data_IF_223898690983
#
_entry.id   IF_223898690983
#
_cell.length_a   1.000
_cell.length_b   1.000
_cell.length_c   1.000
_cell.angle_alpha   90.00
_cell.angle_beta   90.00
_cell.angle_gamma   90.00
#
_symmetry.space_group_name_H-M   'P 1'
#
loop_
_entity.id
_entity.type
_entity.pdbx_description
1 polymer ?
#
# COMPACT_ATOMS: atom_id res chain seq x y z
N UNK A 1 8.64 -56.29 -20.68
CA UNK A 1 7.64 -56.34 -19.51
C UNK A 1 7.98 -54.93 -18.86
N UNK A 2 7.54 -53.76 -19.64
CA UNK A 2 6.46 -53.43 -19.48
C UNK A 2 5.77 -53.37 -17.80
N UNK A 3 6.56 -52.38 -17.33
CA UNK A 3 5.09 -51.69 -16.44
C UNK A 3 5.39 -50.38 -15.76
N UNK A 4 4.79 -49.13 -16.69
CA UNK A 4 5.16 -47.72 -16.73
C UNK A 4 4.34 -47.51 -14.94
N UNK A 5 5.44 -47.35 -14.44
CA UNK A 5 5.13 -46.29 -12.92
C UNK A 5 5.10 -45.08 -12.96
N UNK A 6 3.85 -44.28 -13.31
CA UNK A 6 3.59 -43.78 -13.98
C UNK A 6 3.55 -42.51 -12.37
N UNK A 7 4.53 -41.99 -11.49
CA UNK A 7 4.19 -41.55 -10.53
C UNK A 7 3.08 -39.99 -10.72
N UNK A 8 1.84 -39.70 -9.83
CA UNK A 8 1.15 -38.53 -10.27
C UNK A 8 1.70 -37.90 -8.76
N UNK A 9 2.14 -37.00 -9.06
CA UNK A 9 2.59 -36.13 -8.26
C UNK A 9 1.37 -35.18 -7.81
N UNK A 10 0.66 -35.16 -6.91
CA UNK A 10 -0.58 -34.60 -6.75
C UNK A 10 -0.17 -33.46 -6.00
N UNK A 11 -0.20 -31.98 -6.33
CA UNK A 11 0.20 -30.87 -6.06
C UNK A 11 -1.14 -30.37 -5.07
N UNK A 12 -0.74 -30.40 -3.18
CA UNK A 12 -1.45 -29.58 -2.60
C UNK A 12 -1.67 -28.50 -2.65
N UNK A 13 -1.89 -27.46 -3.63
CA UNK A 13 -2.24 -26.33 -3.44
C UNK A 13 -2.41 -25.70 -1.74
N UNK A 14 -1.50 -25.40 -1.28
CA UNK A 14 -2.01 -24.73 0.14
C UNK A 14 -2.24 -23.30 0.10
N UNK A 15 -3.40 -23.20 0.19
CA UNK A 15 -4.34 -21.65 0.19
C UNK A 15 -3.95 -21.01 0.99
N UNK A 16 -2.70 -20.58 0.93
CA UNK A 16 -2.99 -19.28 2.49
C UNK A 16 -4.12 -18.04 2.50
N UNK A 17 -4.46 -18.47 3.55
CA UNK A 17 -6.30 -17.60 3.90
C UNK A 17 -5.28 -16.47 4.36
N UNK A 18 -5.18 -15.17 3.60
CA UNK A 18 -4.82 -14.11 4.75
C UNK A 18 -5.59 -13.74 5.73
N UNK A 19 -5.11 -14.28 7.02
CA UNK A 19 -5.95 -13.51 8.12
C UNK A 19 -6.36 -11.84 8.47
N UNK A 20 -7.87 -11.27 8.06
CA UNK A 20 -7.63 -10.21 8.47
C UNK A 20 -7.34 -9.72 9.79
N UNK A 21 -6.36 -8.88 9.92
CA UNK A 21 -5.66 -8.00 10.71
C UNK A 21 -7.03 -8.01 12.56
N UNK A 22 -6.73 -8.39 13.54
CA UNK A 22 -7.62 -7.45 14.50
C UNK A 22 -7.35 -6.17 14.88
N UNK A 23 -8.64 -5.51 14.50
CA UNK A 23 -8.79 -4.02 14.59
C UNK A 23 -8.53 -3.48 15.69
N UNK A 24 -7.66 -2.84 16.39
CA UNK A 24 -7.70 -2.44 17.78
C UNK A 24 -7.92 -0.87 17.79
N UNK A 25 -9.53 -0.58 18.27
CA UNK A 25 -9.38 1.17 18.08
C UNK A 25 -8.31 1.81 19.43
N UNK A 26 -8.39 3.22 17.91
CA UNK A 26 -7.52 4.37 19.15
C UNK A 26 -8.35 5.04 20.13
N UNK A 27 -7.89 4.90 21.22
CA UNK A 27 -8.77 5.81 22.23
C UNK A 27 -8.84 6.98 22.25
N UNK A 28 -10.02 7.47 21.92
CA UNK A 28 -10.62 9.53 21.77
C UNK A 28 -10.75 9.38 20.44
N UNK A 29 -10.48 8.11 19.43
CA UNK A 29 -10.36 7.94 18.18
C UNK A 29 -11.90 8.37 17.65
N UNK A 30 -12.53 8.84 16.23
CA UNK A 30 -13.72 8.60 15.72
C UNK A 30 -13.92 7.15 15.47
N UNK A 31 -15.40 7.31 16.27
CA UNK A 31 -15.90 5.55 15.61
C UNK A 31 -17.54 5.84 15.11
N UNK A 32 -18.08 4.87 14.29
CA UNK A 32 -19.37 4.86 13.75
C UNK A 32 -19.47 4.16 12.53
N UNK A 33 -20.35 4.04 11.61
CA UNK A 33 -20.70 3.16 10.50
C UNK A 33 -20.08 3.85 9.66
N UNK A 34 -19.65 2.76 8.43
CA UNK A 34 -19.51 3.73 6.87
C UNK A 34 -19.41 2.73 6.12
N UNK A 35 -19.31 3.23 5.01
CA UNK A 35 -19.65 2.70 3.50
C UNK A 35 -17.76 2.97 3.01
N UNK A 36 -17.15 1.28 2.09
CA UNK A 36 -15.96 1.57 1.88
C UNK A 36 -15.80 1.40 0.28
N UNK A 37 -14.75 1.55 -0.33
CA UNK A 37 -14.79 1.54 -1.70
C UNK A 37 -13.24 0.50 -1.67
N UNK A 38 -13.05 0.34 -2.97
CA UNK A 38 -11.44 0.17 -3.25
C UNK A 38 -10.63 0.69 -4.73
N UNK A 39 -9.95 1.33 -3.97
CA UNK A 39 -8.97 2.11 -5.51
C UNK A 39 -7.33 2.40 -5.41
N UNK A 40 -6.42 2.14 -6.31
CA UNK A 40 -5.25 2.46 -6.79
C UNK A 40 -5.04 3.02 -7.71
N UNK A 41 -4.70 4.60 -7.80
CA UNK A 41 -4.76 5.41 -8.92
C UNK A 41 -3.23 5.72 -8.64
N UNK A 42 -1.87 4.90 -8.08
CA UNK A 42 -0.44 5.74 -8.11
C UNK A 42 0.03 6.66 -7.51
N UNK A 43 -1.31 7.47 -7.64
CA UNK A 43 -0.66 9.12 -7.16
C UNK A 43 -0.12 8.94 -5.35
N UNK A 44 0.47 10.22 -5.41
CA UNK A 44 0.51 10.51 -4.20
C UNK A 44 0.06 10.56 -3.26
N UNK A 45 -0.53 10.06 -2.15
CA UNK A 45 -1.52 10.54 -1.04
C UNK A 45 -1.72 11.78 -0.73
N UNK A 46 -2.67 12.51 -0.13
CA UNK A 46 -2.68 13.99 0.21
C UNK A 46 -2.27 14.07 1.22
N UNK A 47 -1.91 12.77 1.95
CA UNK A 47 -1.00 13.58 3.95
C UNK A 47 0.71 13.36 3.43
N UNK A 48 1.10 13.10 2.33
CA UNK A 48 3.03 13.86 1.39
C UNK A 48 2.98 15.03 1.59
N UNK A 49 1.78 15.71 1.08
CA UNK A 49 2.26 17.20 1.46
C UNK A 49 2.37 17.83 2.72
N UNK A 50 3.77 18.31 3.08
CA UNK A 50 4.09 19.38 4.34
C UNK A 50 3.14 20.25 4.67
N UNK A 51 2.39 21.02 3.64
CA UNK A 51 1.59 21.51 4.54
C UNK A 51 -0.07 21.57 4.70
N UNK A 52 -0.08 20.45 4.54
CA UNK A 52 -1.74 19.46 4.95
C UNK A 52 -1.31 18.39 6.69
N UNK A 53 -0.08 18.42 7.00
CA UNK A 53 0.23 17.32 7.82
C UNK A 53 -0.14 17.98 9.78
N UNK A 54 -0.99 17.72 10.11
CA UNK A 54 -1.37 18.03 11.62
C UNK A 54 -1.28 17.02 12.72
N UNK A 55 0.13 15.84 12.34
CA UNK A 55 0.36 14.67 13.19
C UNK A 55 1.09 15.60 13.93
N UNK A 56 1.10 14.83 14.83
CA UNK A 56 2.17 15.31 16.08
C UNK A 56 3.98 14.98 16.06
N UNK A 57 3.93 14.33 15.16
CA UNK A 57 5.32 14.32 14.78
C UNK A 57 5.95 15.34 13.59
N UNK A 58 4.82 15.59 12.65
CA UNK A 58 4.91 17.13 11.65
C UNK A 58 5.36 16.34 10.47
N UNK A 59 5.60 14.80 10.48
CA UNK A 59 5.89 13.94 9.32
C UNK A 59 4.99 13.64 8.04
N UNK A 60 5.18 13.84 7.30
CA UNK A 60 4.26 13.52 5.91
C UNK A 60 4.36 11.81 5.51
N UNK A 61 3.53 11.56 5.26
CA UNK A 61 3.52 9.93 4.06
C UNK A 61 4.97 10.18 3.09
N UNK A 62 5.49 9.30 3.52
CA UNK A 62 6.80 8.61 2.13
C UNK A 62 5.94 8.44 1.14
N UNK A 63 6.72 9.30 -0.14
CA UNK A 63 6.11 8.42 -1.49
C UNK A 63 7.57 7.67 -1.78
N UNK A 64 7.24 6.99 -2.81
CA UNK A 64 7.82 6.32 -4.01
C UNK A 64 8.20 7.33 -5.39
N UNK A 65 9.39 6.99 -5.83
CA UNK A 65 9.85 7.56 -7.39
C UNK A 65 8.74 6.68 -8.17
N UNK A 66 8.69 6.92 -9.39
CA UNK A 66 7.76 5.79 -10.24
C UNK A 66 8.36 4.36 -10.30
N UNK A 67 9.41 3.99 -9.85
CA UNK A 67 9.76 2.29 -9.69
C UNK A 67 8.61 1.74 -8.42
N UNK A 68 8.16 2.77 -8.01
CA UNK A 68 7.32 2.14 -6.74
C UNK A 68 7.85 1.94 -5.60
N UNK A 69 9.67 1.75 -5.99
CA UNK A 69 10.55 0.99 -4.11
C UNK A 69 11.01 2.24 -3.87
N UNK A 70 11.35 2.87 -4.71
CA UNK A 70 12.79 4.04 -4.21
C UNK A 70 12.29 5.16 -3.62
N UNK A 71 12.91 5.44 -2.29
CA UNK A 71 11.92 6.55 -1.53
C UNK A 71 12.15 7.99 -1.94
N UNK A 72 11.11 8.73 -2.28
CA UNK A 72 10.90 10.25 -2.76
C UNK A 72 11.79 11.14 -1.74
N UNK A 73 12.66 11.98 -2.05
CA UNK A 73 13.63 12.58 -1.33
C UNK A 73 12.41 13.81 -0.56
N UNK A 74 13.27 14.36 0.24
CA UNK A 74 12.09 15.94 1.41
C UNK A 74 11.45 16.61 -0.02
N UNK A 75 12.70 16.72 -1.00
CA UNK A 75 12.21 18.24 -1.89
C UNK A 75 10.84 17.54 -3.08
N UNK A 76 11.36 15.69 -3.51
CA UNK A 76 10.43 15.69 -4.07
C UNK A 76 9.07 14.57 -3.64
N UNK A 77 8.98 14.36 -2.51
CA UNK A 77 8.19 14.00 -1.60
C UNK A 77 6.42 14.42 -2.02
N UNK A 78 5.97 14.99 -2.50
CA UNK A 78 5.02 16.11 -2.41
C UNK A 78 4.31 16.10 -3.68
N UNK A 79 5.00 16.77 -4.72
CA UNK A 79 4.36 16.89 -6.23
C UNK A 79 4.00 15.23 -6.85
N UNK A 80 2.29 14.74 -6.71
CA UNK A 80 2.18 13.87 -7.48
C UNK A 80 2.65 13.94 -8.82
N UNK A 81 2.82 12.69 -9.22
CA UNK A 81 2.99 12.40 -10.16
C UNK A 81 1.44 12.46 -11.74
N UNK A 82 0.22 12.45 -10.62
CA UNK A 82 -1.29 12.80 -11.41
C UNK A 82 -1.34 14.03 -11.81
N UNK A 83 0.17 15.07 -10.95
CA UNK A 83 0.18 16.80 -11.64
C UNK A 83 1.20 17.16 -12.51
N UNK A 84 1.30 17.79 -13.06
CA UNK A 84 2.16 17.85 -14.16
C UNK A 84 3.32 18.48 -13.77
N UNK A 85 4.28 17.53 -13.94
CA UNK A 85 5.81 17.49 -13.71
C UNK A 85 6.02 17.23 -12.14
N UNK A 86 4.93 16.51 -11.72
CA UNK A 86 4.90 15.95 -10.79
C UNK A 86 5.82 14.32 -10.58
N UNK A 87 6.84 13.70 -9.44
CA UNK A 87 7.66 12.60 -9.68
C UNK A 87 7.51 12.13 -8.62
N UNK A 88 6.31 11.93 -7.42
CA UNK A 88 6.00 11.69 -6.68
C UNK A 88 4.81 10.35 -6.65
N UNK A 89 4.85 9.12 -6.33
CA UNK A 89 4.08 8.32 -6.21
C UNK A 89 3.88 7.53 -4.77
N UNK A 90 2.46 6.51 -4.65
CA UNK A 90 2.74 6.10 -3.45
C UNK A 90 2.98 4.46 -3.63
N UNK A 91 4.08 4.47 -3.05
CA UNK A 91 4.98 3.02 -2.43
C UNK A 91 4.32 1.55 -2.44
N UNK A 92 4.70 0.71 -3.41
CA UNK A 92 4.43 -0.32 -3.21
C UNK A 92 4.73 -1.50 -1.73
#
# INVERSE_FOLDING_TARGET
RNDKLLLIFVSVAAASSDRSPEIVPIPGGISGDGITTRYWDCCAPSCAYYGFIKTKNGIPDQTCQIDGVTNSTKDNNAQSGCEQGGVAYTCR
#
